data_IF_910139395208
#
_entry.id   IF_910139395208
#
_cell.length_a   1.000
_cell.length_b   1.000
_cell.length_c   1.000
_cell.angle_alpha   90.00
_cell.angle_beta   90.00
_cell.angle_gamma   90.00
#
_symmetry.space_group_name_H-M   'P 1'
#
loop_
_entity.id
_entity.type
_entity.pdbx_description
1 polymer ?
#
# COMPACT_ATOMS: atom_id res chain seq x y z
N UNK A 1 -10.98 -20.61 20.76
CA UNK A 1 -10.38 -20.04 20.45
C UNK A 1 -10.90 -20.04 19.01
N UNK A 2 -11.15 -18.87 18.13
CA UNK A 2 -11.28 -19.27 16.81
C UNK A 2 -10.06 -18.93 16.53
N UNK A 3 -10.02 -19.86 15.25
CA UNK A 3 -8.48 -20.06 14.13
C UNK A 3 -9.56 -19.01 13.14
N UNK A 4 -8.20 -17.85 12.98
CA UNK A 4 -8.70 -17.15 11.86
C UNK A 4 -7.16 -17.50 10.89
N UNK A 5 -7.92 -18.27 9.31
CA UNK A 5 -7.20 -17.67 8.27
C UNK A 5 -7.05 -16.32 7.55
N UNK A 6 -5.91 -15.88 7.69
CA UNK A 6 -5.76 -13.99 7.05
C UNK A 6 -5.03 -14.52 5.70
N UNK A 7 -5.38 -13.89 4.13
CA UNK A 7 -4.66 -13.74 3.35
C UNK A 7 -3.94 -12.64 3.74
N UNK A 8 -2.48 -12.84 3.36
CA UNK A 8 -1.29 -11.73 3.06
C UNK A 8 -1.30 -11.30 1.80
N UNK A 9 -1.33 -9.60 1.06
CA UNK A 9 -0.59 -9.91 0.07
C UNK A 9 -0.22 -8.82 -0.06
N UNK A 10 0.95 -8.26 -1.13
CA UNK A 10 1.87 -6.92 -1.65
C UNK A 10 1.32 -6.24 -2.58
N UNK A 11 1.54 -5.13 -2.03
CA UNK A 11 0.75 -3.50 -3.11
C UNK A 11 1.93 -2.86 -2.93
N UNK A 12 1.74 -2.16 -4.40
CA UNK A 12 2.86 -1.27 -4.61
C UNK A 12 2.07 0.03 -5.00
N UNK A 13 2.03 0.77 -3.42
CA UNK A 13 1.36 2.59 -4.08
C UNK A 13 2.28 3.48 -4.43
N UNK A 14 1.82 4.38 -5.34
CA UNK A 14 2.79 5.30 -5.89
C UNK A 14 1.91 6.83 -5.56
N UNK A 15 2.72 7.65 -5.66
CA UNK A 15 2.29 9.29 -5.71
C UNK A 15 3.45 10.22 -5.91
N UNK A 16 3.11 11.31 -6.88
CA UNK A 16 4.03 12.56 -6.57
C UNK A 16 4.19 13.35 -5.67
N UNK A 17 3.24 13.16 -4.40
CA UNK A 17 3.23 14.33 -3.29
C UNK A 17 3.96 13.61 -2.08
N UNK A 18 3.26 12.61 -1.66
CA UNK A 18 4.00 11.79 -0.26
C UNK A 18 4.13 10.40 -0.27
N UNK A 19 4.94 9.74 0.80
CA UNK A 19 4.15 8.00 0.99
C UNK A 19 3.02 7.54 1.41
N UNK A 20 2.09 8.74 2.23
CA UNK A 20 0.59 9.01 2.80
C UNK A 20 -0.43 8.55 1.48
N UNK A 21 0.32 9.29 0.79
CA UNK A 21 -0.75 9.69 -0.77
C UNK A 21 -0.19 8.39 -1.52
N UNK A 22 1.17 8.02 -1.55
CA UNK A 22 0.90 6.47 -1.97
C UNK A 22 0.43 6.13 -1.62
N UNK A 23 0.71 5.55 -0.36
CA UNK A 23 -0.51 4.26 0.72
C UNK A 23 -1.91 4.57 0.21
N UNK A 24 -2.61 5.54 0.59
CA UNK A 24 -3.78 5.94 0.12
C UNK A 24 -4.33 5.53 -1.10
N UNK A 25 -3.37 5.92 -2.25
CA UNK A 25 -3.79 4.85 -3.33
C UNK A 25 -3.82 3.77 -3.72
N UNK A 26 -2.75 2.88 -3.03
CA UNK A 26 -2.81 1.46 -3.12
C UNK A 26 -3.82 0.90 -2.58
N UNK A 27 -4.31 1.37 -1.28
CA UNK A 27 -5.40 1.04 -0.56
C UNK A 27 -6.85 0.86 -1.12
N UNK A 28 -6.73 2.40 -1.94
CA UNK A 28 -8.08 2.50 -2.58
C UNK A 28 -8.38 2.11 -3.57
N UNK A 29 -7.24 1.78 -4.69
CA UNK A 29 -7.47 0.49 -5.62
C UNK A 29 -7.37 -0.93 -4.81
N UNK A 30 -7.00 -1.13 -4.06
CA UNK A 30 -7.16 -2.55 -3.55
C UNK A 30 -8.57 -2.36 -2.55
N UNK A 31 -9.56 -2.08 -2.50
CA UNK A 31 -10.75 -1.92 -1.93
C UNK A 31 -11.95 -2.06 -2.58
N UNK A 32 -11.05 -2.01 -4.44
CA UNK A 32 -12.66 -2.08 -4.90
C UNK A 32 -12.67 -3.29 -4.90
N UNK A 33 -11.37 -4.40 -5.02
CA UNK A 33 -11.58 -6.09 -5.07
C UNK A 33 -11.08 -7.07 -3.75
N UNK A 34 -10.53 -6.41 -2.81
CA UNK A 34 -10.11 -6.61 -1.66
C UNK A 34 -11.27 -6.28 -0.61
N UNK A 35 -12.02 -7.19 0.27
CA UNK A 35 -12.98 -6.87 1.09
C UNK A 35 -11.94 -7.17 2.55
N UNK A 36 -12.37 -6.92 3.72
CA UNK A 36 -12.25 -7.22 4.94
C UNK A 36 -10.52 -6.88 5.24
N UNK A 37 -10.20 -5.72 4.53
CA UNK A 37 -8.61 -5.39 4.86
C UNK A 37 -8.81 -4.67 6.13
N UNK A 38 -7.51 -5.48 6.80
CA UNK A 38 -7.60 -4.53 8.27
C UNK A 38 -6.64 -4.57 8.79
N UNK A 39 -5.34 -4.42 8.60
CA UNK A 39 -4.26 -3.68 8.75
C UNK A 39 -3.06 -3.38 7.28
N UNK A 40 -1.78 -3.21 7.51
CA UNK A 40 -0.72 -3.21 6.54
C UNK A 40 0.31 -2.83 7.16
N UNK A 41 1.57 -2.95 6.29
CA UNK A 41 2.71 -2.88 7.04
C UNK A 41 3.88 -2.46 5.36
N UNK A 42 4.24 -1.65 5.98
CA UNK A 42 5.46 -0.45 4.91
C UNK A 42 6.66 -1.55 4.91
N UNK A 43 6.64 -2.65 3.81
CA UNK A 43 7.91 -3.06 3.61
C UNK A 43 8.96 -2.52 3.14
N UNK A 44 8.68 -2.05 2.27
CA UNK A 44 9.99 -0.96 1.45
C UNK A 44 9.39 0.38 1.27
N UNK A 45 10.32 1.45 1.36
CA UNK A 45 9.91 2.62 0.61
C UNK A 45 10.81 3.02 -0.28
N UNK A 46 10.38 3.38 -1.66
CA UNK A 46 11.37 3.73 -2.96
C UNK A 46 10.80 5.00 -3.49
N UNK A 47 11.93 5.63 -4.02
CA UNK A 47 11.67 7.41 -4.58
C UNK A 47 11.60 7.16 -5.97
N UNK A 48 11.28 7.45 -7.61
CA UNK A 48 12.06 7.43 -8.52
C UNK A 48 12.50 9.35 -8.51
N UNK A 49 14.03 9.23 -9.17
CA UNK A 49 14.73 10.16 -9.11
C UNK A 49 14.47 10.84 -10.60
N UNK A 50 14.15 12.18 -10.62
CA UNK A 50 14.19 12.30 -12.32
C UNK A 50 14.75 13.85 -11.66
N UNK A 51 16.04 14.58 -12.72
CA UNK A 51 16.69 15.41 -12.42
C UNK A 51 16.90 16.13 -11.01
N UNK A 52 17.11 15.11 -10.35
CA UNK A 52 17.68 15.45 -9.27
C UNK A 52 17.06 15.44 -7.52
N UNK A 53 15.51 15.11 -8.18
CA UNK A 53 14.54 15.69 -7.42
C UNK A 53 13.56 14.09 -7.40
N UNK A 54 13.13 14.20 -6.17
CA UNK A 54 11.82 13.53 -6.10
C UNK A 54 10.30 13.66 -6.03
#
# INVERSE_FOLDING_TARGET
>A
MSDHVYKKIELVGSSPKSIEAAVENALARAKKTIRNMRWLEITETRGHIENGKI
#
